data_IF_790707432116
#
_entry.id   IF_790707432116
#
_cell.length_a   1.000
_cell.length_b   1.000
_cell.length_c   1.000
_cell.angle_alpha   90.00
_cell.angle_beta   90.00
_cell.angle_gamma   90.00
#
_symmetry.space_group_name_H-M   'P 1'
#
loop_
_entity.id
_entity.type
_entity.pdbx_description
1 polymer ?
#
# COMPACT_ATOMS: atom_id res chain seq x y z
N UNK A 1 11.78 6.78 24.72
CA UNK A 1 12.01 4.82 25.31
C UNK A 1 11.46 4.37 24.18
N UNK A 2 10.09 4.61 23.57
CA UNK A 2 9.72 3.29 23.14
C UNK A 2 9.74 3.29 21.39
N UNK A 3 9.90 4.23 21.00
CA UNK A 3 10.43 4.10 19.34
C UNK A 3 11.59 3.82 18.77
N UNK A 4 12.68 3.48 19.85
CA UNK A 4 14.06 3.71 19.52
C UNK A 4 13.85 2.04 18.86
N UNK A 5 13.11 1.09 19.72
CA UNK A 5 13.51 -0.57 19.08
C UNK A 5 13.01 -0.91 18.11
N UNK A 6 11.73 0.27 17.31
CA UNK A 6 10.71 -0.46 16.60
C UNK A 6 11.33 0.49 15.48
N UNK A 7 12.05 1.27 15.32
CA UNK A 7 12.77 2.44 14.47
C UNK A 7 14.12 1.00 13.67
N UNK A 8 14.68 -0.14 14.34
CA UNK A 8 15.59 -0.70 13.97
C UNK A 8 15.35 -2.10 13.25
N UNK A 9 13.81 -2.50 13.77
CA UNK A 9 13.02 -3.83 13.30
C UNK A 9 12.48 -3.31 12.37
N UNK A 10 11.63 -1.95 12.30
CA UNK A 10 10.26 -2.07 11.36
C UNK A 10 10.28 -0.56 11.26
N UNK A 11 11.85 0.06 10.01
CA UNK A 11 12.03 1.06 9.91
C UNK A 11 10.96 1.71 9.25
N UNK A 12 9.91 1.50 8.17
CA UNK A 12 8.98 1.69 7.08
C UNK A 12 7.80 1.74 8.35
N UNK A 13 7.76 0.92 9.51
CA UNK A 13 6.24 1.43 10.26
C UNK A 13 7.15 2.95 11.22
N UNK A 14 8.58 3.05 11.70
CA UNK A 14 8.74 3.80 12.61
C UNK A 14 8.64 4.92 11.59
N UNK A 15 8.85 5.08 10.35
CA UNK A 15 9.26 6.99 9.33
C UNK A 15 7.38 6.94 8.99
N UNK A 16 6.28 6.02 9.24
CA UNK A 16 5.00 6.49 8.88
C UNK A 16 4.21 7.14 10.14
N UNK A 17 5.07 6.44 11.59
CA UNK A 17 4.38 7.40 13.26
C UNK A 17 5.71 8.85 12.91
N UNK A 18 6.72 8.83 12.42
CA UNK A 18 7.35 10.11 12.06
C UNK A 18 6.54 10.86 11.91
N UNK A 19 6.70 10.50 10.58
CA UNK A 19 5.44 11.38 9.27
C UNK A 19 4.02 11.97 10.34
N UNK A 20 3.53 10.90 10.41
CA UNK A 20 1.77 11.32 11.25
C UNK A 20 2.23 12.51 12.33
N UNK A 21 3.53 12.26 13.03
CA UNK A 21 3.60 12.88 14.64
C UNK A 21 3.89 14.44 14.23
N UNK A 22 4.43 14.23 13.10
CA UNK A 22 5.40 16.06 12.39
C UNK A 22 4.18 16.39 11.76
N UNK A 23 3.08 15.96 11.16
CA UNK A 23 1.60 16.60 11.27
C UNK A 23 0.40 17.01 12.17
N UNK A 24 1.07 16.08 13.47
CA UNK A 24 0.16 16.49 14.75
C UNK A 24 0.69 17.97 15.40
N UNK A 25 2.29 18.04 15.12
CA UNK A 25 2.44 18.93 15.63
C UNK A 25 2.22 20.51 14.88
N UNK A 26 2.80 20.52 13.77
CA UNK A 26 1.82 21.22 12.70
C UNK A 26 0.91 21.37 13.33
N UNK A 27 -0.04 20.66 13.54
CA UNK A 27 -1.32 21.43 13.67
C UNK A 27 -1.93 22.07 15.15
N UNK A 28 -0.84 21.61 16.03
CA UNK A 28 -0.59 21.92 17.64
C UNK A 28 -0.17 22.96 17.56
N UNK A 29 0.94 23.70 16.35
CA UNK A 29 1.84 24.69 16.36
C UNK A 29 0.48 25.89 16.14
N UNK A 30 -0.23 25.61 15.44
CA UNK A 30 -1.09 26.39 14.90
C UNK A 30 -2.30 26.55 15.80
N UNK A 31 -2.49 25.60 16.50
CA UNK A 31 -3.52 25.67 17.99
C UNK A 31 -2.71 26.97 18.76
N UNK A 32 -1.24 27.08 18.85
CA UNK A 32 -0.55 28.04 19.18
C UNK A 32 -0.10 27.24 20.75
N UNK A 33 -0.24 26.01 20.71
CA UNK A 33 0.42 24.97 22.00
C UNK A 33 1.89 25.45 21.35
N UNK A 34 2.57 25.21 22.48
CA UNK A 34 4.45 25.65 22.93
C UNK A 34 4.35 24.23 22.54
N UNK A 35 4.70 23.89 21.35
CA UNK A 35 5.64 22.83 20.59
C UNK A 35 6.76 22.98 20.35
N UNK A 36 8.06 22.67 20.58
CA UNK A 36 9.09 22.71 19.65
C UNK A 36 8.98 21.85 18.47
N UNK A 37 8.94 22.59 17.27
CA UNK A 37 9.60 21.93 16.29
C UNK A 37 10.52 21.74 15.56
N UNK A 38 11.35 22.71 16.52
CA UNK A 38 13.15 21.93 15.77
C UNK A 38 13.62 20.63 16.71
N UNK A 39 13.11 20.26 17.87
CA UNK A 39 12.89 18.72 18.32
C UNK A 39 12.77 17.62 17.18
N UNK A 40 13.05 17.29 16.15
CA UNK A 40 12.66 16.34 15.13
C UNK A 40 12.72 15.06 15.55
N UNK A 41 11.72 14.34 15.89
CA UNK A 41 11.69 13.35 16.87
C UNK A 41 13.05 12.25 15.97
N UNK A 42 13.60 12.53 14.14
CA UNK A 42 14.36 11.66 13.84
C UNK A 42 15.38 11.84 14.41
N UNK A 43 15.93 13.01 14.82
CA UNK A 43 17.39 13.40 16.07
C UNK A 43 17.37 12.64 17.24
N UNK A 44 16.43 12.04 17.68
CA UNK A 44 15.73 11.27 18.52
C UNK A 44 16.32 9.96 17.99
N UNK A 45 16.19 9.96 17.09
CA UNK A 45 16.29 8.41 16.88
C UNK A 45 17.82 7.63 16.18
N UNK A 46 18.47 9.20 15.86
CA UNK A 46 19.97 8.71 15.27
C UNK A 46 19.44 7.92 13.75
N UNK A 47 20.47 7.64 13.08
CA UNK A 47 20.62 6.88 11.96
C UNK A 47 20.09 5.83 11.48
N UNK A 48 18.83 5.59 10.48
CA UNK A 48 18.04 4.88 10.14
C UNK A 48 18.93 3.65 9.30
N UNK A 49 19.15 2.51 9.22
CA UNK A 49 20.42 1.30 8.45
C UNK A 49 19.46 0.63 7.86
N UNK A 50 18.03 0.50 7.66
CA UNK A 50 17.31 0.34 6.98
C UNK A 50 17.79 0.52 5.58
N UNK A 51 17.77 -0.35 4.45
CA UNK A 51 17.40 -0.34 2.95
C UNK A 51 16.18 -1.76 2.51
N UNK A 52 15.68 -0.48 1.76
CA UNK A 52 14.46 -1.06 1.10
C UNK A 52 15.29 -2.59 0.02
N UNK A 53 14.17 -3.09 0.39
CA UNK A 53 14.45 -4.59 -0.25
C UNK A 53 13.65 -4.87 -1.25
N UNK A 54 14.16 -5.09 -2.61
CA UNK A 54 13.34 -5.51 -3.71
C UNK A 54 12.30 -6.55 -3.54
N UNK A 55 10.83 -6.43 -3.61
CA UNK A 55 9.46 -7.90 -3.42
C UNK A 55 9.95 -7.74 -4.80
N UNK A 56 10.11 -9.32 -5.33
CA UNK A 56 10.19 -9.52 -6.36
C UNK A 56 8.97 -9.85 -6.94
N UNK A 57 8.93 -9.55 -8.51
CA UNK A 57 8.03 -10.02 -9.31
C UNK A 57 7.21 -11.51 -9.77
N UNK A 58 6.17 -11.64 -9.71
CA UNK A 58 6.10 -12.92 -10.78
C UNK A 58 6.70 -13.02 -11.62
N UNK A 59 7.48 -14.43 -12.37
CA UNK A 59 7.68 -14.67 -13.57
C UNK A 59 6.97 -14.24 -14.77
N UNK A 60 6.87 -13.57 -15.66
CA UNK A 60 5.73 -13.10 -16.81
C UNK A 60 5.30 -14.97 -17.51
N UNK A 61 6.02 -15.41 -17.50
CA UNK A 61 5.82 -17.19 -18.11
C UNK A 61 4.26 -17.61 -17.24
N UNK A 62 4.39 -17.28 -16.04
CA UNK A 62 4.11 -17.78 -14.78
C UNK A 62 2.65 -17.43 -14.70
N UNK A 63 2.27 -16.45 -15.37
CA UNK A 63 1.20 -15.82 -15.29
C UNK A 63 -0.31 -15.96 -15.89
N UNK A 64 0.04 -16.59 -17.15
CA UNK A 64 -0.99 -17.69 -17.67
C UNK A 64 -1.51 -19.02 -17.05
N UNK A 65 -0.42 -19.29 -16.07
CA UNK A 65 -1.19 -20.76 -15.39
C UNK A 65 -1.70 -20.14 -14.32
N UNK A 66 -0.99 -18.98 -13.91
CA UNK A 66 -1.78 -18.46 -12.62
C UNK A 66 -3.53 -17.64 -12.88
N UNK A 67 -3.61 -17.55 -14.08
CA UNK A 67 -4.78 -16.92 -14.52
C UNK A 67 -5.94 -18.13 -15.01
N UNK A 68 -5.39 -19.49 -15.06
CA UNK A 68 -6.08 -20.74 -14.92
C UNK A 68 -6.09 -21.19 -13.83
N UNK A 69 -6.03 -20.97 -12.77
CA UNK A 69 -6.06 -21.15 -11.41
C UNK A 69 -7.40 -20.75 -10.85
N UNK A 70 -7.19 -19.19 -11.33
CA UNK A 70 -8.28 -18.35 -10.58
C UNK A 70 -9.29 -18.87 -11.58
N UNK A 71 -9.37 -19.17 -12.77
CA UNK A 71 -10.55 -19.70 -13.28
C UNK A 71 -11.38 -20.36 -12.53
N UNK A 72 -10.61 -21.72 -11.70
CA UNK A 72 -11.23 -22.85 -11.63
C UNK A 72 -12.35 -22.20 -9.92
N UNK A 73 -12.08 -21.28 -9.26
CA UNK A 73 -12.71 -20.63 -8.60
C UNK A 73 -13.48 -19.25 -8.32
N UNK A 74 -15.28 -19.50 -8.47
CA UNK A 74 -16.04 -18.32 -8.94
C UNK A 74 -15.98 -17.55 -7.99
N UNK A 75 -14.87 -17.03 -7.05
CA UNK A 75 -15.30 -15.61 -6.40
C UNK A 75 -14.94 -14.22 -6.78
N UNK A 76 -16.00 -13.47 -6.27
CA UNK A 76 -15.96 -12.34 -6.60
C UNK A 76 -14.30 -11.33 -6.56
N UNK A 77 -13.30 -11.93 -5.86
CA UNK A 77 -11.74 -11.96 -5.90
C UNK A 77 -11.21 -12.13 -6.90
N UNK A 78 -11.59 -13.49 -7.01
CA UNK A 78 -10.79 -14.19 -8.32
C UNK A 78 -11.39 -13.40 -9.34
N UNK A 79 -12.38 -13.27 -9.64
CA UNK A 79 -12.99 -12.01 -10.75
C UNK A 79 -12.28 -10.77 -10.95
N UNK A 80 -11.94 -10.11 -9.90
CA UNK A 80 -11.42 -8.42 -9.81
C UNK A 80 -9.66 -9.15 -9.85
N UNK A 81 -9.39 -10.20 -9.73
CA UNK A 81 -7.74 -10.44 -9.98
C UNK A 81 -7.80 -10.46 -11.20
N UNK A 82 -8.53 -11.55 -11.92
CA UNK A 82 -8.18 -11.25 -13.57
C UNK A 82 -8.78 -10.21 -14.12
N UNK A 83 -9.46 -9.22 -13.78
CA UNK A 83 -9.39 -8.23 -14.16
C UNK A 83 -8.97 -7.12 -13.75
N UNK A 84 -7.59 -6.90 -12.99
CA UNK A 84 -6.88 -6.47 -12.49
C UNK A 84 -5.54 -6.84 -13.13
N UNK A 85 -5.64 -8.27 -13.77
CA UNK A 85 -4.08 -8.80 -14.81
C UNK A 85 -4.49 -8.39 -16.58
N UNK A 86 -6.12 -8.44 -16.55
CA UNK A 86 -6.17 -7.96 -18.12
C UNK A 86 -5.90 -6.17 -18.13
N UNK A 87 -6.37 -4.99 -17.20
CA UNK A 87 -6.30 -4.18 -17.38
C UNK A 87 -4.75 -3.28 -16.39
N UNK A 88 -4.22 -4.12 -15.98
CA UNK A 88 -3.38 -3.36 -15.24
C UNK A 88 -3.05 -2.72 -14.57
N UNK A 89 -4.41 -1.91 -14.02
CA UNK A 89 -5.01 -0.52 -13.21
C UNK A 89 -4.42 -1.11 -11.97
N UNK A 90 -4.42 0.05 -10.70
CA UNK A 90 -4.35 -0.81 -9.77
C UNK A 90 -6.02 -1.05 -8.67
N UNK A 91 -5.49 -1.61 -7.56
CA UNK A 91 -6.67 -1.99 -7.10
C UNK A 91 -7.75 -1.27 -6.79
N UNK A 92 -7.26 0.05 -6.16
CA UNK A 92 -8.08 0.47 -6.39
C UNK A 92 -9.26 1.43 -6.59
N UNK A 93 -8.67 1.38 -8.28
CA UNK A 93 -9.72 1.81 -9.47
C UNK A 93 -10.65 0.38 -9.59
N UNK A 94 -9.96 -0.62 -9.13
CA UNK A 94 -11.10 -1.40 -9.20
C UNK A 94 -12.53 -2.06 -8.09
N UNK A 95 -11.95 -1.36 -7.13
CA UNK A 95 -12.85 -1.31 -5.77
C UNK A 95 -13.88 -0.25 -5.77
N UNK A 96 -13.61 0.93 -6.56
CA UNK A 96 -14.39 1.71 -6.97
C UNK A 96 -15.44 2.18 -8.06
N UNK A 97 -15.18 0.57 -9.15
CA UNK A 97 -15.59 1.08 -10.69
C UNK A 97 -16.90 0.67 -10.34
N UNK A 98 -17.58 2.02 -11.10
CA UNK A 98 -19.12 1.99 -11.67
C UNK A 98 -19.28 1.55 -12.77
N UNK A 99 -20.61 0.58 -12.44
CA UNK A 99 -21.07 -0.59 -13.74
C UNK A 99 -21.36 0.34 -15.41
N UNK A 100 -21.71 1.80 -15.17
CA UNK A 100 -21.93 2.98 -16.10
C UNK A 100 -20.62 2.77 -16.99
N UNK A 101 -19.52 2.68 -16.16
CA UNK A 101 -18.15 2.69 -16.93
C UNK A 101 -17.55 1.61 -17.61
N UNK A 102 -18.73 0.58 -17.60
CA UNK A 102 -18.12 -0.99 -18.16
C UNK A 102 -19.03 -1.04 -19.34
N UNK A 103 -18.60 -0.60 -20.67
CA UNK A 103 -19.14 -0.68 -21.91
C UNK A 103 -18.58 -1.89 -22.46
N UNK A 104 -19.77 -3.38 -22.37
CA UNK A 104 -19.27 -4.38 -22.97
C UNK A 104 -19.46 -5.25 -22.05
N UNK A 105 -20.52 -6.74 -22.59
CA UNK A 105 -20.50 -8.23 -21.99
C UNK A 105 -19.18 -8.67 -22.15
N UNK A 106 -18.36 -8.57 -21.12
CA UNK A 106 -17.01 -9.16 -21.37
C UNK A 106 -16.98 -10.05 -19.82
N UNK A 107 -18.13 -9.95 -19.14
CA UNK A 107 -17.96 -10.77 -18.01
C UNK A 107 -18.70 -12.29 -18.37
N UNK A 108 -19.13 -12.53 -19.44
CA UNK A 108 -19.02 -14.24 -19.97
C UNK A 108 -18.12 -15.05 -19.03
N UNK A 109 -18.95 -15.74 -18.42
CA UNK A 109 -18.34 -16.97 -17.01
C UNK A 109 -17.17 -17.66 -17.50
N UNK A 110 -17.07 -17.98 -18.78
CA UNK A 110 -16.28 -18.77 -19.59
C UNK A 110 -14.96 -17.88 -19.49
N UNK A 111 -14.72 -18.40 -18.29
CA UNK A 111 -13.31 -19.69 -18.82
C UNK A 111 -13.63 -20.35 -19.60
#
# INVERSE_FOLDING_TARGET
MFLAPIGHTKAASAEKILNRFNLCFKHAAVLSLDVDLQVTAKALLGKQRYRTTNRPAMDWRNISAFYKILCETTSITHLASRFLILTGRSTDSLRHIHKEQIDGAILDNSC
#
